data_IF_745005835069
#
_entry.id   IF_745005835069
#
_cell.length_a   1.000
_cell.length_b   1.000
_cell.length_c   1.000
_cell.angle_alpha   90.00
_cell.angle_beta   90.00
_cell.angle_gamma   90.00
#
_symmetry.space_group_name_H-M   'P 1'
#
loop_
_entity.id
_entity.type
_entity.pdbx_description
1 polymer ?
#
# COMPACT_ATOMS: atom_id res chain seq x y z
N UNK A 1 -27.41 -47.09 39.96
CA UNK A 1 -27.30 -48.12 41.20
C UNK A 1 -26.23 -48.95 40.02
N UNK A 2 -24.81 -48.91 40.55
CA UNK A 2 -23.89 -50.41 39.57
C UNK A 2 -24.42 -51.70 40.62
N UNK A 3 -24.19 -53.05 40.12
CA UNK A 3 -22.74 -53.77 39.87
C UNK A 3 -22.71 -53.64 38.22
N UNK A 4 -21.30 -54.17 37.62
CA UNK A 4 -20.06 -54.83 37.99
C UNK A 4 -19.80 -56.27 37.67
N UNK A 5 -18.57 -56.51 37.11
CA UNK A 5 -18.05 -57.82 36.86
C UNK A 5 -18.98 -58.82 36.09
N UNK A 6 -18.11 -60.19 36.04
CA UNK A 6 -17.22 -60.77 35.02
C UNK A 6 -16.86 -62.03 34.34
N UNK A 7 -15.63 -62.77 33.95
CA UNK A 7 -14.71 -63.07 34.33
C UNK A 7 -14.00 -63.97 32.77
N UNK A 8 -12.91 -63.58 32.37
CA UNK A 8 -12.03 -64.68 32.00
C UNK A 8 -11.55 -65.41 30.70
N UNK A 9 -10.65 -65.77 30.49
CA UNK A 9 -10.18 -66.18 29.11
C UNK A 9 -9.96 -67.94 29.33
N UNK A 10 -9.31 -68.75 28.40
CA UNK A 10 -8.65 -69.58 28.53
C UNK A 10 -8.48 -69.98 26.71
N UNK A 11 -6.72 -70.75 27.14
CA UNK A 11 -6.08 -71.06 26.03
C UNK A 11 -6.22 -72.47 25.47
N UNK A 12 -6.32 -72.84 24.37
CA UNK A 12 -5.33 -74.04 24.18
C UNK A 12 -5.09 -74.78 22.63
N UNK A 13 -4.10 -75.79 22.21
CA UNK A 13 -2.92 -75.57 21.22
C UNK A 13 -2.93 -76.90 20.61
N UNK A 14 -2.58 -77.11 19.61
CA UNK A 14 -1.46 -78.62 18.99
C UNK A 14 -2.42 -78.69 17.62
N UNK A 15 -2.48 -79.55 16.62
CA UNK A 15 -0.88 -80.16 16.42
C UNK A 15 -0.70 -79.99 14.81
N UNK A 16 0.72 -80.31 13.86
CA UNK A 16 2.03 -80.73 14.04
C UNK A 16 3.21 -79.87 13.48
N UNK A 17 4.31 -80.20 12.78
CA UNK A 17 5.73 -81.21 12.95
C UNK A 17 6.31 -80.75 11.62
N UNK A 18 7.47 -81.28 11.39
CA UNK A 18 8.46 -82.09 12.06
C UNK A 18 9.96 -80.97 11.97
N UNK A 19 11.09 -81.94 12.65
CA UNK A 19 12.93 -81.73 11.84
C UNK A 19 13.41 -82.27 10.91
N UNK A 20 14.58 -82.59 10.70
CA UNK A 20 15.52 -82.13 11.43
C UNK A 20 17.07 -81.80 11.33
N UNK A 21 17.76 -81.32 12.45
CA UNK A 21 19.32 -81.56 12.29
C UNK A 21 20.46 -81.15 11.68
N UNK A 22 21.40 -80.05 12.34
CA UNK A 22 22.46 -80.01 12.31
C UNK A 22 23.04 -80.14 10.96
N UNK A 23 24.51 -78.92 11.48
CA UNK A 23 25.85 -79.07 10.48
C UNK A 23 26.87 -78.72 10.39
N UNK A 24 27.52 -77.73 11.74
CA UNK A 24 28.76 -77.42 11.81
C UNK A 24 29.79 -76.24 10.54
N UNK A 25 30.22 -74.92 11.02
CA UNK A 25 31.52 -74.46 10.73
C UNK A 25 31.45 -74.07 8.92
N UNK A 26 31.88 -72.84 8.96
CA UNK A 26 32.68 -72.34 8.31
C UNK A 26 33.17 -70.35 8.29
N UNK A 27 34.24 -69.83 7.47
CA UNK A 27 34.45 -68.24 7.68
C UNK A 27 34.21 -67.52 6.47
N UNK A 28 34.73 -66.46 6.73
CA UNK A 28 34.88 -65.24 5.91
C UNK A 28 33.78 -64.56 5.13
N UNK A 29 33.88 -63.20 5.10
CA UNK A 29 33.19 -62.36 4.30
C UNK A 29 32.88 -60.40 5.31
N UNK A 30 33.19 -60.40 6.40
CA UNK A 30 33.16 -59.17 6.12
C UNK A 30 33.48 -57.84 5.74
N UNK A 31 32.79 -58.17 4.43
CA UNK A 31 32.56 -56.81 3.49
C UNK A 31 31.41 -55.68 4.28
N UNK A 32 31.77 -54.58 4.52
CA UNK A 32 31.16 -53.25 5.27
C UNK A 32 30.29 -52.72 3.86
N UNK A 33 28.75 -52.65 4.22
CA UNK A 33 28.01 -51.75 3.52
C UNK A 33 28.65 -50.21 3.71
N UNK A 34 28.97 -49.90 2.89
CA UNK A 34 29.36 -48.37 2.71
C UNK A 34 27.52 -47.86 2.60
N UNK A 35 27.28 -46.68 3.73
CA UNK A 35 25.64 -46.13 3.02
C UNK A 35 25.75 -45.06 1.91
N UNK A 36 24.75 -45.12 1.15
CA UNK A 36 25.10 -44.67 0.16
C UNK A 36 25.36 -42.91 -0.11
N UNK A 37 26.21 -42.55 -0.65
CA UNK A 37 26.57 -41.28 -0.46
C UNK A 37 24.98 -40.16 -1.11
N UNK A 38 24.34 -39.16 0.17
CA UNK A 38 23.53 -37.92 -0.39
C UNK A 38 24.73 -37.40 -1.13
N UNK A 39 24.27 -37.10 -2.24
CA UNK A 39 25.06 -36.30 -3.43
C UNK A 39 25.38 -34.89 -2.58
N UNK A 40 26.56 -34.53 -3.14
CA UNK A 40 26.89 -33.22 -2.18
C UNK A 40 26.20 -32.01 -3.42
N UNK A 41 25.60 -31.13 -2.31
CA UNK A 41 24.84 -29.76 -3.28
C UNK A 41 26.53 -29.49 -3.95
N UNK A 42 25.66 -28.98 -5.28
CA UNK A 42 26.79 -29.02 -5.76
C UNK A 42 27.68 -27.70 -5.47
N UNK A 43 28.82 -27.57 -5.62
CA UNK A 43 29.78 -26.23 -5.33
C UNK A 43 29.02 -25.43 -5.96
N UNK A 44 28.65 -25.55 -7.27
CA UNK A 44 27.93 -24.42 -7.79
C UNK A 44 26.58 -23.08 -7.04
N UNK A 45 25.76 -24.60 -6.45
CA UNK A 45 25.00 -24.19 -5.72
C UNK A 45 25.22 -23.32 -4.36
N UNK A 46 26.29 -23.79 -3.66
CA UNK A 46 26.70 -23.22 -2.52
C UNK A 46 27.55 -21.72 -2.86
N UNK A 47 28.00 -21.60 -4.38
CA UNK A 47 28.34 -20.46 -4.67
C UNK A 47 27.34 -19.35 -5.10
N UNK A 48 26.02 -20.15 -5.91
CA UNK A 48 24.60 -18.89 -5.78
C UNK A 48 24.09 -19.05 -5.03
N UNK A 49 24.19 -19.31 -4.02
CA UNK A 49 23.79 -19.17 -2.45
C UNK A 49 24.38 -18.12 -1.60
N UNK A 50 25.75 -18.08 -1.98
CA UNK A 50 26.58 -17.03 -1.33
C UNK A 50 26.38 -15.29 -2.23
N UNK A 51 26.33 -15.40 -3.60
CA UNK A 51 25.93 -14.58 -4.21
C UNK A 51 24.55 -13.54 -4.01
N UNK A 52 23.92 -14.65 -4.27
CA UNK A 52 22.29 -14.51 -3.72
C UNK A 52 22.42 -13.50 -2.49
N UNK A 53 23.11 -14.06 -1.46
CA UNK A 53 22.94 -13.52 0.07
C UNK A 53 23.85 -12.29 -0.07
N UNK A 54 24.67 -11.92 -1.26
CA UNK A 54 25.66 -10.81 -1.12
C UNK A 54 24.90 -9.51 -1.30
N UNK A 55 24.11 -9.81 -3.19
CA UNK A 55 23.33 -9.31 -3.60
C UNK A 55 22.21 -8.72 -3.01
N UNK A 56 21.55 -9.33 -2.12
CA UNK A 56 20.35 -8.95 -0.94
C UNK A 56 20.91 -7.75 0.34
N UNK A 57 22.04 -8.25 0.14
CA UNK A 57 22.81 -7.29 1.45
C UNK A 57 23.06 -5.93 0.87
N UNK A 58 23.72 -6.08 -0.12
CA UNK A 58 23.84 -4.29 -1.18
C UNK A 58 22.68 -3.98 -1.39
N UNK A 59 21.14 -4.88 -2.02
CA UNK A 59 19.99 -3.88 -2.20
C UNK A 59 19.34 -3.43 -0.88
N UNK A 60 19.68 -4.12 0.43
CA UNK A 60 19.11 -3.89 1.77
C UNK A 60 20.12 -2.32 2.25
N UNK A 61 20.93 -2.12 2.49
CA UNK A 61 22.29 -1.51 2.23
C UNK A 61 21.86 -0.32 1.71
N UNK A 62 21.89 0.01 -0.15
CA UNK A 62 21.36 0.54 -0.91
C UNK A 62 19.86 1.38 -0.36
N UNK A 63 19.29 0.50 0.01
CA UNK A 63 17.30 1.14 0.19
C UNK A 63 17.88 1.68 1.37
N UNK A 64 18.62 1.51 2.57
CA UNK A 64 18.63 2.23 3.66
C UNK A 64 19.24 3.42 3.64
N UNK A 65 20.86 3.71 3.31
CA UNK A 65 21.44 4.62 2.56
C UNK A 65 20.57 5.58 1.69
N UNK A 66 20.12 5.05 0.95
CA UNK A 66 18.86 6.16 -0.50
C UNK A 66 18.01 6.78 1.26
N UNK A 67 16.88 6.00 2.02
CA UNK A 67 16.18 6.06 2.71
C UNK A 67 16.38 7.02 3.75
N UNK A 68 17.51 6.95 4.90
CA UNK A 68 17.99 7.69 5.43
C UNK A 68 18.59 9.20 4.62
N UNK A 69 18.99 8.94 3.45
CA UNK A 69 19.36 9.92 2.59
C UNK A 69 18.01 10.89 2.41
N UNK A 70 16.93 10.47 2.04
CA UNK A 70 15.68 11.12 2.13
C UNK A 70 15.25 11.78 3.36
N UNK A 71 15.58 11.02 4.47
CA UNK A 71 15.23 12.05 6.00
C UNK A 71 15.77 12.92 6.21
N UNK A 72 17.09 13.01 5.96
CA UNK A 72 17.95 14.42 5.85
C UNK A 72 17.80 15.41 4.55
N UNK A 73 17.30 15.10 3.36
CA UNK A 73 17.01 15.94 2.47
C UNK A 73 16.01 17.11 2.72
N UNK A 74 16.77 18.25 3.20
CA UNK A 74 16.10 19.54 3.28
C UNK A 74 15.25 20.17 2.62
N UNK A 75 14.60 19.31 1.25
CA UNK A 75 13.16 19.51 0.35
C UNK A 75 12.51 18.37 1.25
N UNK A 76 12.70 17.59 1.93
CA UNK A 76 11.76 16.26 2.74
C UNK A 76 11.41 16.43 3.92
N UNK A 77 9.84 16.30 4.40
CA UNK A 77 9.29 16.31 3.35
C UNK A 77 9.18 17.53 2.68
N UNK A 78 7.92 17.46 1.48
CA UNK A 78 7.95 18.57 0.54
C UNK A 78 6.52 19.57 1.57
N UNK A 79 7.21 20.15 2.68
CA UNK A 79 6.41 21.28 2.87
C UNK A 79 6.07 22.13 1.62
N UNK A 80 4.81 22.92 2.01
CA UNK A 80 4.56 24.10 0.80
C UNK A 80 5.81 25.03 1.36
N UNK A 81 6.78 25.01 1.49
CA UNK A 81 7.71 26.13 1.30
C UNK A 81 8.18 26.95 -0.25
N UNK A 82 6.48 28.02 -0.37
CA UNK A 82 6.91 28.74 -1.22
C UNK A 82 8.05 29.84 -0.96
N UNK A 83 8.64 29.88 -1.87
CA UNK A 83 10.11 30.66 -2.17
C UNK A 83 9.38 31.33 -2.21
N UNK A 84 10.01 33.16 -1.62
CA UNK A 84 9.76 34.46 -1.89
C UNK A 84 9.77 34.42 -3.77
N UNK A 85 10.17 33.75 -4.53
CA UNK A 85 10.11 33.81 -5.91
C UNK A 85 9.20 32.31 -6.56
N UNK A 86 8.44 32.32 -5.98
CA UNK A 86 6.91 31.30 -6.57
C UNK A 86 7.54 29.76 -6.55
N UNK A 87 9.05 29.94 -6.68
CA UNK A 87 9.82 27.96 -6.67
C UNK A 87 9.28 27.49 -5.51
N UNK A 88 8.76 26.50 -5.57
CA UNK A 88 8.11 25.74 -4.64
C UNK A 88 9.36 24.42 -4.31
N UNK A 89 9.94 24.88 -3.10
CA UNK A 89 10.86 23.80 -2.62
C UNK A 89 10.09 22.51 -2.52
N UNK A 90 11.09 21.21 -3.45
CA UNK A 90 10.11 19.78 -3.16
C UNK A 90 9.35 19.80 -4.64
N UNK A 91 9.01 20.71 -5.57
CA UNK A 91 8.22 20.34 -6.83
C UNK A 91 8.95 19.13 -7.43
N UNK A 92 9.81 18.53 -6.70
CA UNK A 92 10.79 17.39 -7.06
C UNK A 92 9.72 16.02 -6.83
N UNK A 93 9.32 16.30 -5.49
CA UNK A 93 8.83 15.72 -5.02
C UNK A 93 7.22 15.27 -5.11
N UNK A 94 6.64 16.18 -5.14
CA UNK A 94 4.75 16.25 -5.53
C UNK A 94 4.61 17.45 -6.04
N UNK A 95 3.96 17.18 -6.68
CA UNK A 95 2.91 18.48 -7.88
C UNK A 95 2.68 19.72 -7.18
N UNK A 96 2.70 21.01 -7.52
CA UNK A 96 2.76 22.25 -7.13
C UNK A 96 1.12 22.57 -7.11
N UNK A 97 0.41 21.66 -7.68
CA UNK A 97 -1.23 21.59 -7.62
C UNK A 97 -1.28 20.58 -6.60
N UNK A 98 -0.79 19.72 -6.35
CA UNK A 98 -1.31 19.25 -5.26
C UNK A 98 -0.70 19.86 -3.52
N UNK A 99 0.40 20.55 -3.58
CA UNK A 99 1.00 21.36 -2.41
C UNK A 99 0.22 22.44 -2.37
N UNK A 100 -0.81 22.79 -3.32
CA UNK A 100 -1.11 24.17 -3.38
C UNK A 100 -2.67 23.92 -2.91
N UNK A 101 -3.45 22.32 -2.84
CA UNK A 101 -4.56 22.50 -2.49
C UNK A 101 -4.56 22.43 -0.76
N UNK A 102 -5.59 22.61 -0.49
CA UNK A 102 -6.30 23.56 1.20
C UNK A 102 -7.22 22.11 1.67
N UNK A 103 -7.99 21.64 0.77
CA UNK A 103 -9.25 20.46 1.36
C UNK A 103 -9.23 19.62 -0.38
N UNK A 104 -8.79 18.38 0.82
CA UNK A 104 -8.23 17.07 0.23
C UNK A 104 -8.55 16.29 0.64
N UNK A 105 -9.80 15.36 -0.36
CA UNK A 105 -10.97 14.37 -0.59
C UNK A 105 -10.09 13.58 -0.87
N UNK A 106 -9.79 12.08 0.17
CA UNK A 106 -9.56 10.66 -0.28
C UNK A 106 -10.80 9.83 -0.69
N UNK A 107 -11.29 9.74 -1.82
CA UNK A 107 -12.19 8.96 -1.85
C UNK A 107 -11.45 6.53 -2.44
N UNK A 108 -12.24 6.00 -1.69
CA UNK A 108 -11.90 4.65 -1.48
C UNK A 108 -13.36 3.88 -1.44
N UNK A 109 -13.17 2.36 -1.54
CA UNK A 109 -14.33 1.75 -1.55
C UNK A 109 -14.75 1.09 -0.28
N UNK A 110 -13.60 0.96 1.00
CA UNK A 110 -13.96 0.38 1.78
C UNK A 110 -13.36 1.13 3.19
N UNK A 111 -13.93 0.73 4.64
CA UNK A 111 -13.57 0.94 5.68
C UNK A 111 -11.68 -0.09 5.32
N UNK A 112 -10.39 0.32 6.17
CA UNK A 112 -9.36 0.42 5.74
C UNK A 112 -8.23 0.46 4.85
N UNK A 113 -9.23 0.79 3.46
CA UNK A 113 -8.47 1.36 2.55
C UNK A 113 -7.36 2.12 3.14
N UNK A 114 -7.91 2.91 3.69
CA UNK A 114 -6.99 4.46 4.04
C UNK A 114 -6.05 4.50 4.80
N UNK A 115 -6.18 3.51 5.59
CA UNK A 115 -4.86 3.52 6.21
C UNK A 115 -3.97 2.25 5.74
N UNK A 116 -4.22 1.36 4.90
CA UNK A 116 -3.47 0.35 4.48
C UNK A 116 -2.81 0.33 3.02
N UNK A 117 -3.47 1.76 2.64
CA UNK A 117 -2.96 1.93 0.95
C UNK A 117 -2.62 3.38 1.39
N UNK A 118 -2.98 4.47 1.58
CA UNK A 118 -2.87 5.64 1.74
C UNK A 118 -2.03 6.79 2.95
N UNK A 119 -1.82 6.07 3.86
CA UNK A 119 -0.99 6.73 4.92
C UNK A 119 0.39 7.16 4.56
N UNK A 120 0.78 7.02 3.71
CA UNK A 120 2.06 7.76 3.48
C UNK A 120 1.57 9.32 3.27
N UNK A 121 0.55 9.23 1.88
CA UNK A 121 -0.19 10.15 1.41
C UNK A 121 -0.80 11.36 2.90
N UNK A 122 -1.60 10.38 3.15
CA UNK A 122 -2.11 11.22 4.19
C UNK A 122 -1.72 11.93 4.95
N UNK A 123 -0.63 11.44 5.57
CA UNK A 123 0.24 11.65 6.71
C UNK A 123 1.48 12.79 6.73
N UNK A 124 1.59 12.58 5.30
CA UNK A 124 2.74 13.87 4.84
C UNK A 124 1.87 15.35 3.99
N UNK A 125 0.63 15.40 3.44
CA UNK A 125 -0.10 16.23 3.14
C UNK A 125 -1.36 17.49 4.26
N UNK A 126 -1.43 16.30 5.08
CA UNK A 126 -1.85 16.72 6.12
C UNK A 126 -1.31 17.78 7.35
N UNK A 127 -0.04 17.50 7.27
CA UNK A 127 1.47 17.92 8.23
C UNK A 127 1.31 19.10 8.15
N UNK A 128 1.28 19.50 9.37
CA UNK A 128 1.33 21.46 9.30
C UNK A 128 2.43 22.09 8.95
N UNK A 129 2.27 23.09 7.61
CA UNK A 129 2.87 23.29 6.98
C UNK A 129 3.84 24.89 7.26
N UNK A 130 5.05 25.08 7.03
CA UNK A 130 5.56 25.75 7.73
C UNK A 130 6.27 26.82 6.43
N UNK A 131 6.11 28.54 7.19
CA UNK A 131 6.80 29.25 5.84
C UNK A 131 8.25 30.06 6.60
N UNK A 132 9.17 30.31 5.89
CA UNK A 132 10.43 30.88 6.36
C UNK A 132 10.80 32.17 5.72
N UNK A 133 10.35 33.43 6.28
CA UNK A 133 10.65 34.88 5.34
C UNK A 133 11.94 34.88 4.94
N UNK A 134 12.77 36.18 4.44
CA UNK A 134 14.26 36.07 3.84
C UNK A 134 14.56 36.51 5.01
N UNK A 135 13.89 37.92 6.27
CA UNK A 135 14.05 38.50 7.01
C UNK A 135 13.62 38.07 8.42
N UNK A 136 13.11 36.57 8.64
CA UNK A 136 12.87 35.99 10.11
C UNK A 136 13.97 34.44 10.23
N UNK A 137 14.50 34.46 10.95
CA UNK A 137 14.61 33.24 10.99
C UNK A 137 13.71 31.89 11.80
N UNK A 138 12.53 32.92 12.21
CA UNK A 138 11.46 32.56 12.92
C UNK A 138 10.76 31.57 11.53
N UNK A 139 10.10 30.09 11.69
CA UNK A 139 9.01 29.91 10.76
C UNK A 139 7.56 30.67 11.04
N UNK A 140 7.00 30.72 10.13
CA UNK A 140 5.81 31.13 10.62
C UNK A 140 4.78 29.39 10.35
N UNK A 141 4.00 29.34 10.98
CA UNK A 141 2.95 28.09 10.90
C UNK A 141 2.13 28.07 9.82
N UNK A 142 1.51 27.79 9.06
CA UNK A 142 0.14 28.27 7.76
C UNK A 142 -0.84 27.23 8.70
N UNK A 143 -1.96 27.53 8.20
CA UNK A 143 -3.14 26.34 8.14
C UNK A 143 -2.48 25.05 7.59
N UNK A 144 -2.79 24.14 8.63
CA UNK A 144 -2.65 22.42 8.21
C UNK A 144 -3.94 22.25 6.57
N UNK A 145 -3.75 21.68 5.50
CA UNK A 145 -5.17 21.54 5.05
C UNK A 145 -6.04 20.48 5.32
N UNK A 146 -6.85 20.48 5.06
CA UNK A 146 -8.21 19.58 6.02
C UNK A 146 -8.62 18.56 4.79
N UNK A 147 -8.66 17.42 5.03
CA UNK A 147 -8.52 16.24 5.05
C UNK A 147 -10.15 15.82 4.85
N UNK A 148 -10.85 15.07 3.89
CA UNK A 148 -11.66 14.42 3.45
C UNK A 148 -11.48 13.26 3.63
N UNK A 149 -12.73 12.27 4.08
CA UNK A 149 -12.23 10.97 3.50
C UNK A 149 -14.19 10.50 2.97
N UNK A 150 -14.03 9.02 2.08
CA UNK A 150 -15.62 9.06 1.57
C UNK A 150 -15.25 7.57 1.21
N UNK A 151 -16.02 6.75 1.85
CA UNK A 151 -15.72 5.85 1.78
C UNK A 151 -16.99 5.51 1.07
N UNK A 152 -17.10 4.45 0.08
CA UNK A 152 -18.56 4.28 -1.09
C UNK A 152 -19.11 3.12 -0.60
N UNK A 153 -18.79 2.38 0.62
CA UNK A 153 -19.27 1.28 0.84
C UNK A 153 -18.89 1.35 2.70
N UNK A 154 -20.12 0.27 2.97
CA UNK A 154 -19.61 0.16 4.85
C UNK A 154 -18.71 -0.75 5.31
N UNK A 155 -18.32 -1.98 3.99
CA UNK A 155 -17.55 -3.15 4.41
C UNK A 155 -18.53 -4.13 4.60
N UNK A 156 -19.62 -3.97 4.55
CA UNK A 156 -20.71 -4.93 4.70
C UNK A 156 -20.54 -6.67 4.46
N UNK A 157 -19.84 -6.78 3.42
CA UNK A 157 -19.54 -8.45 2.95
C UNK A 157 -19.91 -9.27 3.83
N UNK A 158 -19.55 -9.31 5.31
CA UNK A 158 -19.76 -9.89 6.59
C UNK A 158 -20.69 -9.38 7.48
N UNK A 159 -21.71 -8.90 7.13
CA UNK A 159 -22.63 -8.11 7.57
C UNK A 159 -21.88 -7.07 9.17
N UNK A 160 -20.51 -6.65 8.76
CA UNK A 160 -19.66 -5.97 10.07
C UNK A 160 -19.98 -4.34 9.27
N UNK A 161 -20.92 -3.64 8.70
CA UNK A 161 -20.89 -2.20 8.00
C UNK A 161 -20.69 -1.36 8.95
N UNK A 162 -21.87 -1.57 9.95
CA UNK A 162 -22.22 -0.68 11.58
C UNK A 162 -21.06 -0.75 12.11
N UNK A 163 -20.07 -1.37 12.36
CA UNK A 163 -19.22 -1.95 13.04
C UNK A 163 -17.84 -0.70 12.17
N UNK A 164 -17.70 -1.52 10.82
CA UNK A 164 -16.33 -0.93 10.22
C UNK A 164 -17.01 0.21 9.90
N UNK A 165 -17.72 1.06 9.81
CA UNK A 165 -18.02 2.40 9.80
C UNK A 165 -17.46 3.18 11.11
N UNK A 166 -17.93 2.33 12.43
CA UNK A 166 -17.02 3.38 13.43
C UNK A 166 -15.91 3.18 13.61
N UNK A 167 -15.10 1.95 13.49
CA UNK A 167 -14.10 1.63 12.91
C UNK A 167 -12.92 2.60 12.23
N UNK A 168 -13.37 2.76 10.96
CA UNK A 168 -13.21 3.79 10.28
C UNK A 168 -13.15 5.45 10.56
N UNK A 169 -13.86 5.88 11.09
CA UNK A 169 -14.40 7.17 12.32
C UNK A 169 -13.06 7.46 12.96
N UNK A 170 -12.97 6.18 13.90
CA UNK A 170 -11.46 6.21 14.68
C UNK A 170 -10.01 6.17 14.25
N UNK A 171 -9.87 5.84 12.76
CA UNK A 171 -9.06 5.34 12.12
C UNK A 171 -8.89 7.19 11.45
N UNK A 172 -9.75 7.76 11.13
CA UNK A 172 -9.97 9.32 10.23
C UNK A 172 -9.46 9.61 11.87
N UNK A 173 -9.51 9.80 12.46
CA UNK A 173 -9.49 10.80 14.00
C UNK A 173 -7.98 10.57 13.86
N UNK A 174 -7.37 9.06 13.97
CA UNK A 174 -6.06 9.13 14.36
C UNK A 174 -5.23 9.17 13.04
N UNK A 175 -5.68 9.84 11.88
CA UNK A 175 -4.70 11.36 10.85
C UNK A 175 -4.79 12.45 10.90
N UNK A 176 -6.04 12.85 12.02
CA UNK A 176 -6.48 14.00 12.51
C UNK A 176 -7.68 15.02 11.86
N UNK A 177 -8.15 13.80 11.06
CA UNK A 177 -9.23 14.07 10.05
C UNK A 177 -10.67 14.08 10.97
N UNK A 178 -11.08 15.24 11.20
CA UNK A 178 -12.59 14.94 12.64
C UNK A 178 -13.73 14.13 11.40
N UNK A 179 -13.92 13.62 12.49
CA UNK A 179 -15.34 12.58 12.02
C UNK A 179 -16.49 13.14 11.44
N UNK A 180 -16.59 14.51 11.71
CA UNK A 180 -17.86 15.22 10.25
C UNK A 180 -16.93 15.19 8.46
N UNK A 181 -16.22 15.04 8.93
CA UNK A 181 -15.32 15.07 7.48
C UNK A 181 -14.54 13.71 6.97
N UNK A 182 -15.21 12.92 7.73
CA UNK A 182 -15.04 10.97 7.43
C UNK A 182 -16.32 10.30 7.27
N UNK A 183 -16.77 10.61 6.12
CA UNK A 183 -18.14 9.40 5.66
C UNK A 183 -17.63 8.40 5.22
N UNK A 184 -18.94 7.15 5.60
CA UNK A 184 -18.99 5.62 5.09
C UNK A 184 -20.14 5.44 4.61
N UNK A 185 -20.21 5.61 3.31
CA UNK A 185 -21.74 5.13 2.51
C UNK A 185 -22.39 3.85 2.30
N UNK A 186 -23.76 3.53 3.05
CA UNK A 186 -24.36 2.24 3.29
C UNK A 186 -25.29 2.21 1.89
N UNK A 187 -24.55 1.98 0.58
CA UNK A 187 -25.54 2.69 -0.78
C UNK A 187 -25.93 1.04 -1.21
N UNK A 188 -27.24 0.82 -1.47
CA UNK A 188 -27.59 -0.94 -2.38
C UNK A 188 -26.82 -0.84 -3.09
N UNK A 189 -26.85 -0.16 -4.26
CA UNK A 189 -25.89 -0.15 -5.09
C UNK A 189 -24.40 -0.16 -5.85
N UNK A 190 -23.79 -0.23 -4.24
CA UNK A 190 -22.31 -0.38 -4.12
C UNK A 190 -22.04 -1.11 -2.88
N UNK A 191 -22.37 -2.38 -3.42
CA UNK A 191 -22.25 -3.49 -2.04
C UNK A 191 -20.56 -3.61 -2.02
N UNK A 192 -20.39 -3.63 -1.10
CA UNK A 192 -18.53 -4.77 -0.29
C UNK A 192 -18.53 -5.91 -1.55
N UNK A 193 -17.95 -6.45 -2.38
CA UNK A 193 -17.72 -7.50 -3.25
C UNK A 193 -16.48 -7.12 -4.01
N UNK A 194 -15.31 -8.10 -4.10
CA UNK A 194 -14.24 -8.78 -4.89
C UNK A 194 -14.75 -8.55 -6.42
N UNK A 195 -16.01 -8.97 -6.69
CA UNK A 195 -16.37 -9.02 -8.20
C UNK A 195 -17.33 -7.96 -8.87
N UNK A 196 -18.07 -7.14 -8.09
CA UNK A 196 -19.20 -6.83 -8.68
C UNK A 196 -18.34 -5.44 -9.16
N UNK A 197 -18.81 -5.25 -10.06
CA UNK A 197 -18.35 -4.14 -10.80
C UNK A 197 -19.98 -2.98 -10.37
N UNK A 198 -19.16 -1.43 -9.80
CA UNK A 198 -19.99 -0.04 -9.34
C UNK A 198 -20.74 0.43 -10.50
N UNK A 199 -21.38 1.04 -10.40
CA UNK A 199 -22.46 1.14 -11.53
C UNK A 199 -21.84 2.94 -11.35
N UNK A 200 -20.86 3.24 -12.60
CA UNK A 200 -20.19 4.82 -12.67
C UNK A 200 -20.78 6.04 -12.55
N UNK A 201 -22.10 5.69 -12.97
CA UNK A 201 -23.17 6.67 -12.25
C UNK A 201 -23.48 6.74 -11.00
N UNK A 202 -23.63 6.65 -10.29
CA UNK A 202 -23.99 6.08 -8.82
C UNK A 202 -22.76 6.83 -8.03
N UNK A 203 -21.75 6.15 -9.21
CA UNK A 203 -20.43 6.74 -7.76
C UNK A 203 -19.92 8.50 -8.19
N UNK A 204 -20.92 8.61 -9.55
CA UNK A 204 -20.17 10.01 -9.58
C UNK A 204 -20.85 10.65 -8.99
N UNK A 205 -22.62 10.38 -8.91
CA UNK A 205 -23.78 11.41 -7.96
C UNK A 205 -22.69 11.55 -6.81
N UNK A 206 -22.71 10.08 -5.75
CA UNK A 206 -22.03 10.38 -4.40
C UNK A 206 -20.95 11.16 -4.48
N UNK A 207 -20.01 10.94 -5.53
CA UNK A 207 -18.72 11.62 -5.46
C UNK A 207 -19.08 13.26 -5.46
N UNK A 208 -19.40 13.67 -6.82
CA UNK A 208 -19.97 14.86 -6.54
C UNK A 208 -20.74 15.63 -5.42
N UNK A 209 -21.60 15.07 -4.71
CA UNK A 209 -22.26 15.47 -3.78
C UNK A 209 -21.45 16.07 -2.51
N UNK A 210 -20.64 15.28 -2.23
CA UNK A 210 -19.06 15.45 -1.56
C UNK A 210 -18.04 16.45 -1.57
N UNK A 211 -17.93 16.32 -3.20
CA UNK A 211 -17.19 17.41 -3.78
C UNK A 211 -17.65 18.85 -2.92
N UNK A 212 -18.92 18.99 -3.45
CA UNK A 212 -19.81 20.28 -3.82
C UNK A 212 -20.05 20.50 -1.77
N UNK A 213 -20.35 19.71 -0.78
CA UNK A 213 -20.93 19.85 -0.04
C UNK A 213 -19.54 20.27 1.09
N UNK A 214 -18.36 19.83 0.44
CA UNK A 214 -17.02 20.07 1.10
C UNK A 214 -15.89 21.02 0.54
N UNK A 215 -16.39 22.10 -0.68
CA UNK A 215 -16.04 22.68 -1.70
C UNK A 215 -14.13 21.96 -2.06
N UNK A 216 -14.19 20.45 -2.12
CA UNK A 216 -12.84 19.90 -2.65
C UNK A 216 -12.00 20.67 -3.59
N UNK A 217 -10.65 20.91 -3.39
CA UNK A 217 -9.71 21.53 -4.52
C UNK A 217 -9.07 20.17 -5.01
N UNK A 218 -8.50 19.03 -4.46
CA UNK A 218 -8.14 17.71 -4.84
C UNK A 218 -8.58 16.75 -4.53
N UNK A 219 -8.42 15.59 -5.44
CA UNK A 219 -8.98 13.79 -5.05
C UNK A 219 -8.16 13.38 -5.26
N UNK A 220 -8.22 12.17 -4.18
CA UNK A 220 -7.10 10.95 -4.05
C UNK A 220 -7.53 10.26 -4.35
N UNK A 221 -7.59 8.57 -4.94
CA UNK A 221 -8.23 7.09 -4.96
C UNK A 221 -6.91 6.53 -5.61
N UNK A 222 -7.61 5.30 -6.00
CA UNK A 222 -7.11 3.73 -6.66
C UNK A 222 -6.55 4.50 -8.19
N UNK A 223 -5.72 3.74 -8.83
CA UNK A 223 -5.37 3.83 -10.28
C UNK A 223 -6.60 2.49 -10.97
N UNK A 224 -6.74 2.38 -12.02
CA UNK A 224 -7.45 1.64 -13.10
C UNK A 224 -6.90 0.13 -12.84
N UNK A 225 -5.81 -0.20 -12.04
CA UNK A 225 -5.99 -1.28 -11.67
C UNK A 225 -6.37 -2.24 -10.06
N UNK A 226 -6.49 -1.02 -9.33
CA UNK A 226 -7.17 -1.06 -8.34
C UNK A 226 -6.17 -2.00 -6.96
N UNK A 227 -5.21 -1.35 -7.07
CA UNK A 227 -3.97 -2.15 -6.23
C UNK A 227 -3.82 -3.70 -7.21
N UNK A 228 -4.66 -4.69 -6.30
CA UNK A 228 -4.80 -5.97 -6.71
C UNK A 228 -5.96 -6.44 -7.90
N UNK A 229 -6.60 -5.78 -8.26
CA UNK A 229 -7.49 -6.25 -9.63
C UNK A 229 -8.87 -5.86 -9.06
N UNK A 230 -9.03 -5.31 -7.56
CA UNK A 230 -10.36 -5.43 -7.34
C UNK A 230 -11.09 -4.55 -7.98
N UNK A 231 -12.85 -5.28 -7.79
CA UNK A 231 -13.77 -4.54 -8.97
C UNK A 231 -13.91 -3.29 -8.39
N UNK A 232 -14.56 -2.75 -7.11
CA UNK A 232 -14.60 -1.83 -6.38
C UNK A 232 -13.77 -0.68 -6.67
N UNK A 233 -12.60 -0.85 -5.88
CA UNK A 233 -11.47 -0.04 -6.71
C UNK A 233 -11.52 0.95 -7.87
N UNK A 234 -11.83 -0.31 -9.32
CA UNK A 234 -11.25 0.00 -10.47
C UNK A 234 -12.70 0.79 -11.11
N UNK A 235 -13.63 0.56 -10.51
CA UNK A 235 -14.79 1.75 -10.54
C UNK A 235 -14.53 3.11 -9.87
N UNK A 236 -14.38 3.03 -9.40
CA UNK A 236 -13.88 4.47 -8.57
C UNK A 236 -13.06 4.86 -9.48
N UNK A 237 -12.03 4.21 -10.24
CA UNK A 237 -10.71 4.81 -11.02
C UNK A 237 -10.69 5.27 -12.17
N UNK A 238 -12.31 4.22 -12.38
CA UNK A 238 -12.48 4.30 -14.43
C UNK A 238 -13.41 5.78 -14.59
N UNK A 239 -14.26 5.84 -12.90
CA UNK A 239 -15.58 7.29 -12.44
C UNK A 239 -14.88 8.43 -12.18
N UNK A 240 -13.95 8.48 -11.75
CA UNK A 240 -13.25 9.78 -11.47
C UNK A 240 -12.21 10.21 -12.49
N UNK A 241 -11.28 9.47 -13.07
CA UNK A 241 -10.91 10.02 -14.42
C UNK A 241 -11.77 10.09 -15.40
N UNK A 242 -12.90 9.52 -15.86
CA UNK A 242 -13.89 10.32 -16.54
C UNK A 242 -14.41 11.79 -16.42
N UNK A 243 -14.89 11.94 -15.07
CA UNK A 243 -14.88 13.02 -14.41
C UNK A 243 -13.78 13.96 -14.46
N UNK A 244 -12.45 13.84 -14.46
CA UNK A 244 -11.63 14.67 -14.59
C UNK A 244 -11.17 14.95 -15.74
N UNK A 245 -11.35 14.68 -16.70
CA UNK A 245 -11.52 14.61 -18.18
C UNK A 245 -12.92 15.24 -18.74
N UNK A 246 -13.89 15.12 -18.26
CA UNK A 246 -15.60 15.73 -19.13
C UNK A 246 -16.06 16.84 -18.13
N UNK A 247 -15.30 17.20 -17.12
CA UNK A 247 -16.13 18.12 -16.42
C UNK A 247 -15.16 19.26 -15.89
N UNK A 248 -14.54 19.74 -16.90
CA UNK A 248 -13.41 21.39 -16.19
C UNK A 248 -13.39 21.98 -15.09
N UNK A 249 -14.41 21.59 -13.90
CA UNK A 249 -15.26 22.43 -12.97
C UNK A 249 -14.57 20.77 -11.43
N UNK A 250 -14.02 19.84 -12.17
CA UNK A 250 -14.20 18.31 -11.72
C UNK A 250 -12.57 19.13 -10.47
N UNK A 251 -12.95 18.23 -9.44
CA UNK A 251 -11.35 18.37 -8.58
C UNK A 251 -9.89 17.74 -9.64
N UNK A 252 -8.89 18.37 -9.03
CA UNK A 252 -7.77 17.21 -10.00
C UNK A 252 -7.70 16.25 -9.07
N UNK A 253 -7.53 15.44 -9.94
CA UNK A 253 -7.64 14.04 -9.18
C UNK A 253 -6.57 13.00 -9.75
N UNK A 254 -5.87 12.65 -8.27
CA UNK A 254 -4.17 11.83 -8.25
C UNK A 254 -4.89 10.42 -8.01
N UNK A 255 -4.04 9.70 -8.60
CA UNK A 255 -4.44 8.08 -8.20
C UNK A 255 -3.19 7.37 -7.59
N UNK A 256 -3.54 6.28 -7.03
CA UNK A 256 -2.34 5.72 -6.19
C UNK A 256 -1.72 4.39 -7.21
N UNK A 257 -0.28 4.83 -7.45
CA UNK A 257 0.26 3.49 -8.45
C UNK A 257 -0.16 2.44 -8.18
N UNK A 258 -0.55 1.41 -9.03
CA UNK A 258 -0.43 -0.25 -8.45
C UNK A 258 0.60 -0.20 -8.80
N UNK A 259 1.63 -1.85 -8.28
CA UNK A 259 2.94 -2.30 -8.45
C UNK A 259 2.40 -4.02 -8.09
N UNK A 260 4.00 -4.58 -9.29
CA UNK A 260 3.18 -5.83 -9.50
C UNK A 260 4.18 -6.60 -7.80
N UNK A 261 3.44 -7.75 -7.90
CA UNK A 261 4.02 -8.32 -6.79
C UNK A 261 4.88 -8.31 -5.43
N UNK A 262 6.07 -8.38 -6.81
CA UNK A 262 7.47 -8.02 -5.71
C UNK A 262 7.73 -6.92 -4.72
N UNK A 263 7.36 -6.06 -5.87
CA UNK A 263 7.72 -4.14 -5.03
C UNK A 263 6.41 -4.04 -4.28
N UNK A 264 5.30 -4.77 -4.28
CA UNK A 264 4.09 -4.30 -3.84
C UNK A 264 4.67 -4.80 -1.79
N UNK A 265 5.42 -6.12 -2.16
CA UNK A 265 6.09 -6.50 -0.81
C UNK A 265 7.15 -6.64 -0.86
N UNK A 266 7.81 -5.57 -1.00
CA UNK A 266 9.44 -4.82 -1.08
C UNK A 266 9.90 -4.09 0.11
N UNK A 267 8.90 -3.47 0.54
CA UNK A 267 8.78 -2.26 1.75
C UNK A 267 9.62 -1.74 0.99
N UNK A 268 10.64 -0.82 2.34
CA UNK A 268 11.42 -0.02 1.90
C UNK A 268 12.60 -0.28 0.50
N UNK A 269 12.61 -1.67 0.27
CA UNK A 269 13.73 -2.06 -0.66
C UNK A 269 13.22 -1.46 -2.29
N UNK A 270 11.82 -1.28 -2.42
CA UNK A 270 11.02 -0.32 -3.48
C UNK A 270 11.66 0.65 -3.47
N UNK A 271 11.87 1.38 -2.36
CA UNK A 271 12.41 3.25 -2.71
C UNK A 271 13.48 3.53 -3.72
N UNK A 272 14.57 2.96 -3.95
CA UNK A 272 15.64 3.12 -5.02
C UNK A 272 14.93 3.16 -6.38
N UNK A 273 14.41 2.32 -6.79
CA UNK A 273 13.90 2.09 -8.12
C UNK A 273 12.44 3.00 -7.99
N UNK A 274 11.83 3.33 -7.14
CA UNK A 274 10.63 4.35 -6.97
C UNK A 274 10.90 5.54 -7.55
N UNK A 275 12.00 6.29 -6.65
CA UNK A 275 12.66 7.49 -6.93
C UNK A 275 13.20 7.43 -8.32
N UNK A 276 13.86 6.37 -9.22
CA UNK A 276 14.48 5.94 -10.36
C UNK A 276 13.00 6.55 -10.97
N UNK A 277 11.82 5.73 -11.09
CA UNK A 277 10.70 5.94 -11.96
C UNK A 277 10.08 6.85 -11.75
N UNK A 278 10.00 7.46 -10.68
CA UNK A 278 9.66 9.33 -10.29
C UNK A 278 10.45 10.28 -11.58
N UNK A 279 11.66 10.17 -11.68
CA UNK A 279 12.95 10.66 -12.04
C UNK A 279 12.63 10.69 -13.51
N UNK A 280 12.45 9.28 -14.26
CA UNK A 280 12.05 9.35 -15.43
C UNK A 280 10.68 10.00 -15.61
N UNK A 281 9.30 9.93 -15.24
CA UNK A 281 8.48 10.40 -15.34
C UNK A 281 8.67 11.66 -15.09
N UNK A 282 8.63 12.75 -14.27
CA UNK A 282 9.05 13.88 -14.32
C UNK A 282 9.95 14.80 -15.51
N UNK A 283 11.22 13.68 -15.83
CA UNK A 283 12.20 14.15 -16.68
C UNK A 283 11.24 13.74 -18.35
N UNK A 284 10.53 13.13 -18.25
CA UNK A 284 9.62 12.67 -19.58
C UNK A 284 8.90 13.63 -19.75
N UNK A 285 7.90 14.52 -18.35
CA UNK A 285 6.91 15.07 -18.74
C UNK A 285 7.56 16.71 -18.69
N UNK A 286 8.57 17.10 -18.45
CA UNK A 286 9.37 18.12 -18.84
C UNK A 286 9.73 18.46 -20.27
N UNK A 287 10.07 17.56 -20.49
CA UNK A 287 10.37 17.16 -21.98
C UNK A 287 9.26 16.90 -22.90
N UNK A 288 8.04 16.84 -22.75
CA UNK A 288 7.03 16.55 -23.73
C UNK A 288 6.49 17.83 -23.31
N UNK A 289 6.22 19.26 -22.41
CA UNK A 289 5.87 20.66 -21.87
C UNK A 289 6.73 21.47 -22.92
N UNK A 290 8.03 21.27 -22.44
CA UNK A 290 9.02 22.29 -23.18
C UNK A 290 8.54 21.86 -24.70
N UNK A 291 8.24 20.77 -25.81
CA UNK A 291 8.05 20.50 -26.73
C UNK A 291 6.43 20.97 -27.03
N UNK A 292 5.41 20.96 -26.21
CA UNK A 292 4.41 21.81 -26.55
C UNK A 292 4.21 23.44 -26.40
N UNK A 293 5.04 23.98 -24.97
CA UNK A 293 5.00 25.47 -25.80
C UNK A 293 5.71 26.31 -26.59
N UNK A 294 6.79 25.05 -27.20
CA UNK A 294 7.71 25.35 -28.56
C UNK A 294 6.26 25.75 -29.58
N UNK A 295 4.95 25.62 -29.53
CA UNK A 295 4.06 24.98 -30.52
C UNK A 295 2.76 26.12 -30.07
N UNK A 296 2.82 26.13 -28.92
CA UNK A 296 0.91 27.30 -28.11
C UNK A 296 1.62 28.04 -26.67
N UNK A 297 1.52 29.30 -27.43
CA UNK A 297 1.76 30.53 -26.19
C UNK A 297 0.79 30.66 -25.35
N UNK A 298 0.45 29.59 -24.89
CA UNK A 298 -0.32 29.88 -23.47
C UNK A 298 0.68 29.25 -21.85
N UNK A 299 0.57 30.08 -21.17
CA UNK A 299 0.97 29.52 -19.65
C UNK A 299 0.19 28.49 -18.76
N UNK A 300 -0.60 28.04 -19.66
CA UNK A 300 -1.29 26.55 -18.81
C UNK A 300 -0.28 25.92 -18.24
N UNK A 301 0.13 25.66 -16.52
CA UNK A 301 0.64 24.81 -16.23
C UNK A 301 0.58 23.37 -16.48
N UNK A 302 1.03 22.83 -17.59
CA UNK A 302 1.25 21.47 -17.97
C UNK A 302 2.60 20.62 -16.78
N UNK A 303 2.45 20.89 -15.70
CA UNK A 303 3.81 20.01 -15.48
C UNK A 303 2.74 18.69 -14.72
N UNK A 304 3.03 17.95 -15.45
CA UNK A 304 2.37 16.69 -15.51
C UNK A 304 2.19 16.33 -13.88
N UNK A 305 1.30 16.02 -12.89
CA UNK A 305 1.32 15.89 -11.89
C UNK A 305 1.68 14.82 -11.65
N UNK A 306 2.58 14.59 -10.78
CA UNK A 306 3.41 13.15 -10.22
C UNK A 306 3.61 13.71 -8.60
N UNK A 307 3.11 12.95 -7.67
CA UNK A 307 4.05 12.72 -6.46
C UNK A 307 4.31 11.67 -5.62
N UNK A 308 5.63 11.62 -4.86
CA UNK A 308 5.77 10.14 -4.45
C UNK A 308 6.29 10.86 -2.59
N UNK A 309 5.63 10.20 -2.01
CA UNK A 309 5.70 10.38 -0.73
C UNK A 309 6.49 9.19 -0.03
N UNK A 310 7.35 9.58 1.33
CA UNK A 310 8.30 8.22 2.22
C UNK A 310 7.60 8.48 3.55
N UNK A 311 7.25 7.69 3.47
CA UNK A 311 6.97 7.64 5.71
C UNK A 311 8.31 7.64 6.49
N UNK A 312 8.57 8.86 7.18
CA UNK A 312 9.15 8.67 8.75
C UNK A 312 8.88 7.60 9.22
N UNK A 313 9.54 6.95 10.00
CA UNK A 313 9.05 6.07 10.81
C UNK A 313 8.11 6.39 11.84
N UNK A 314 8.52 7.83 12.24
CA UNK A 314 6.75 8.39 13.12
C UNK A 314 5.67 7.95 12.50
N UNK A 315 5.56 8.10 11.32
CA UNK A 315 4.53 8.38 9.74
C UNK A 315 4.03 6.68 9.96
N UNK A 316 5.41 5.93 9.99
CA UNK A 316 4.57 4.53 9.58
C UNK A 316 4.10 3.67 10.78
N UNK A 317 4.37 4.50 12.03
CA UNK A 317 3.27 3.93 13.07
C UNK A 317 2.44 4.75 13.46
N UNK A 318 2.13 5.66 13.26
CA UNK A 318 0.73 6.78 12.99
C UNK A 318 0.05 6.52 11.98
N UNK A 319 0.29 5.37 11.09
CA UNK A 319 -0.50 4.76 10.41
C UNK A 319 -1.15 3.51 10.44
N UNK A 320 0.13 2.55 11.18
CA UNK A 320 -0.48 1.61 12.01
C UNK A 320 -1.59 1.84 13.30
N UNK A 321 -1.30 3.05 13.63
CA UNK A 321 -2.39 3.20 14.76
C UNK A 321 -3.77 3.58 14.45
N UNK A 322 -3.72 4.01 12.86
CA UNK A 322 -5.40 4.53 12.20
C UNK A 322 -5.19 2.64 12.35
N UNK A 323 -4.27 2.15 11.43
CA UNK A 323 -4.46 0.54 11.41
C UNK A 323 -5.41 -0.15 12.27
N UNK A 324 -4.81 0.11 13.19
CA UNK A 324 -5.37 -0.40 15.29
C UNK A 324 -6.52 -0.35 15.47
N UNK A 325 -7.69 0.95 14.85
CA UNK A 325 -9.06 1.09 15.09
C UNK A 325 -9.83 -0.08 14.41
N UNK A 326 -9.56 -0.78 13.12
CA UNK A 326 -10.05 -1.46 12.44
C UNK A 326 -10.09 -2.88 13.01
N UNK A 327 -10.11 -3.01 14.24
CA UNK A 327 -10.41 -4.67 15.12
C UNK A 327 -10.99 -5.70 14.62
N UNK A 328 -12.29 -5.25 13.93
CA UNK A 328 -13.00 -6.00 13.03
C UNK A 328 -11.84 -6.80 11.63
N UNK A 329 -11.07 -5.98 11.41
CA UNK A 329 -10.27 -6.66 10.65
C UNK A 329 -8.70 -6.69 10.76
N UNK A 330 -8.33 -6.93 12.00
CA UNK A 330 -7.09 -7.15 12.20
C UNK A 330 -6.43 -8.51 12.55
N UNK A 331 -6.55 -9.35 11.22
CA UNK A 331 -6.55 -10.25 10.72
C UNK A 331 -4.87 -11.16 10.40
N UNK A 332 -4.72 -12.30 10.39
CA UNK A 332 -2.90 -12.53 10.77
C UNK A 332 -2.30 -12.19 9.47
N UNK A 333 -3.21 -12.32 8.03
CA UNK A 333 -2.36 -11.76 6.78
C UNK A 333 -2.05 -10.06 6.87
N UNK A 334 -3.05 -9.30 7.62
CA UNK A 334 -2.71 -8.01 7.72
C UNK A 334 -1.49 -7.37 8.30
N UNK A 335 -0.84 -8.29 9.21
CA UNK A 335 0.32 -8.47 9.91
C UNK A 335 1.53 -8.66 8.76
N UNK A 336 1.21 -9.50 7.75
CA UNK A 336 2.08 -9.45 7.13
C UNK A 336 2.23 -8.11 6.20
N UNK A 337 1.21 -7.45 5.80
CA UNK A 337 0.62 -6.42 4.93
C UNK A 337 1.42 -5.18 5.68
N UNK A 338 1.23 -4.95 6.83
CA UNK A 338 1.45 -3.82 7.72
C UNK A 338 3.28 -3.62 7.78
N UNK A 339 3.99 -5.06 7.73
CA UNK A 339 5.46 -5.02 7.53
C UNK A 339 6.16 -5.21 6.54
N UNK A 340 5.65 -5.55 5.42
CA UNK A 340 6.21 -6.14 4.35
C UNK A 340 5.58 -5.47 3.02
N UNK A 341 4.26 -4.79 2.76
CA UNK A 341 4.05 -3.55 2.13
C UNK A 341 4.44 -2.06 1.55
N UNK A 342 4.64 -2.16 0.55
CA UNK A 342 5.44 -0.59 0.13
C UNK A 342 4.11 0.14 0.44
N UNK A 343 3.53 -0.05 0.58
CA UNK A 343 2.62 0.70 1.01
C UNK A 343 2.33 1.52 2.49
N UNK A 344 2.78 0.90 3.35
CA UNK A 344 3.04 1.62 4.54
C UNK A 344 3.95 2.58 4.34
N UNK A 345 4.88 2.68 3.42
CA UNK A 345 6.19 3.43 3.31
C UNK A 345 5.86 4.40 2.24
N UNK A 346 5.30 4.22 1.10
CA UNK A 346 5.92 4.79 -0.16
C UNK A 346 4.76 4.72 -0.79
N UNK A 347 4.07 5.79 -1.38
CA UNK A 347 3.03 6.05 -2.08
C UNK A 347 3.49 7.09 -2.65
N UNK A 348 3.12 6.21 -4.64
CA UNK A 348 3.32 7.28 -5.95
C UNK A 348 1.84 7.73 -6.59
N UNK A 349 1.76 8.62 -6.64
CA UNK A 349 0.37 9.04 -7.58
C UNK A 349 0.67 9.72 -8.41
N UNK A 350 -0.39 9.62 -9.22
CA UNK A 350 -0.55 10.39 -10.65
C UNK A 350 -1.31 11.04 -11.05
N UNK A 351 -1.91 12.07 -11.79
CA UNK A 351 -3.03 12.55 -12.13
C UNK A 351 -3.69 11.67 -13.11
N UNK A 352 -5.08 11.62 -12.78
CA UNK A 352 -5.91 10.71 -13.70
C UNK A 352 -5.44 11.06 -14.82
N UNK A 353 -5.59 9.62 -15.68
CA UNK A 353 -5.22 9.59 -16.85
C UNK A 353 -6.25 9.10 -18.31
N UNK A 354 -6.96 9.23 -18.60
CA UNK A 354 -7.72 8.35 -19.44
C UNK A 354 -7.83 7.38 -20.21
N UNK A 355 -8.25 6.26 -19.41
CA UNK A 355 -8.00 5.00 -19.95
C UNK A 355 -8.32 4.74 -21.39
N UNK A 356 -7.02 4.05 -21.91
CA UNK A 356 -6.75 3.75 -23.61
C UNK A 356 -7.90 2.64 -23.81
#
# INVERSE_FOLDING_TARGET
>A
MEPLRQRAAKTETHRAYDGPSAGNRGSDGKQGLRPLRRGEPSLRISAVKRVLRHLGRIAILTSLLVYAGVLVRKDWPPDARLSPHGSSQGAWWVSPSLTRAERIMLVVAHPDDECLFFSPTLLNLLAPRFVTRPDSTAPIKLESPRGHILSLSSGNAEGLGIKRTREMKASCEAFGIPSTACIVLDHPGLPDSMSVWWPEATIAECVKRYVELWDIDAIITFDHHGVSGHANHRAIATTLSQLAHTDPQFPITFMLRSTWILEKYASLLSLPYSLYRHRRHQGGAKRAAMRSMAASSSEDEAGSGSAIFVSTPAQYYAGRRAFSQHVSQNVWFRWLWLASSRFMWINELTTAAVPL
#
